data_IF_703982207406
#
_entry.id   IF_703982207406
#
_cell.length_a   1.000
_cell.length_b   1.000
_cell.length_c   1.000
_cell.angle_alpha   90.00
_cell.angle_beta   90.00
_cell.angle_gamma   90.00
#
_symmetry.space_group_name_H-M   'P 1'
#
loop_
_entity.id
_entity.type
_entity.pdbx_description
1 polymer ?
#
# COMPACT_ATOMS: atom_id res chain seq x y z
N UNK A 1 -3.81 -5.54 5.66
CA UNK A 1 -3.65 -4.70 3.93
C UNK A 1 -5.19 -4.00 4.09
N UNK A 2 -5.21 -3.25 3.42
CA UNK A 2 -6.49 -2.38 3.08
C UNK A 2 -6.81 -2.31 1.40
N UNK A 3 -7.63 -1.52 1.04
CA UNK A 3 -7.57 -0.99 -0.07
C UNK A 3 -7.12 0.78 -0.41
N UNK A 4 -7.27 1.10 -1.40
CA UNK A 4 -6.77 2.36 -1.70
C UNK A 4 -8.05 2.89 -1.01
N UNK A 5 -8.95 3.16 -1.38
CA UNK A 5 -10.49 3.68 -0.84
C UNK A 5 -11.66 3.05 -0.58
N UNK A 6 -12.25 3.42 0.32
CA UNK A 6 -13.76 2.64 0.19
C UNK A 6 -14.83 3.53 -0.85
N UNK A 7 -15.32 3.43 -1.24
CA UNK A 7 -16.44 3.73 -2.18
C UNK A 7 -17.64 4.74 -1.58
N UNK A 8 -17.72 4.90 -0.58
CA UNK A 8 -18.99 5.39 0.79
C UNK A 8 -18.10 6.46 1.14
N UNK A 9 -16.60 6.17 1.53
CA UNK A 9 -16.13 7.69 2.13
C UNK A 9 -14.85 7.99 1.02
N UNK A 10 -14.70 7.35 0.07
CA UNK A 10 -13.61 8.23 -0.93
C UNK A 10 -12.37 8.57 -0.48
N UNK A 11 -12.05 9.31 1.39
CA UNK A 11 -10.82 9.26 1.60
C UNK A 11 -9.63 8.94 1.25
N UNK A 12 -9.47 7.62 1.12
CA UNK A 12 -8.09 7.03 1.33
C UNK A 12 -7.00 7.02 2.21
N UNK A 13 -7.73 7.88 3.69
CA UNK A 13 -6.86 7.82 4.57
C UNK A 13 -6.40 7.22 5.40
N UNK A 14 -7.17 5.98 5.37
CA UNK A 14 -7.24 4.81 6.32
C UNK A 14 -6.44 3.71 6.64
N UNK A 15 -5.18 3.60 5.69
CA UNK A 15 -4.63 3.21 5.71
C UNK A 15 -2.65 3.53 6.27
N UNK A 16 -3.09 5.20 6.41
CA UNK A 16 -1.84 5.92 7.08
C UNK A 16 -2.69 6.32 8.47
N UNK A 17 -3.29 6.24 8.69
CA UNK A 17 -3.83 6.54 10.03
C UNK A 17 -4.07 5.23 10.77
N UNK A 18 -4.24 3.86 10.37
CA UNK A 18 -3.91 2.35 11.13
C UNK A 18 -2.43 2.47 10.83
N UNK A 19 -1.69 2.83 10.27
CA UNK A 19 -0.09 2.63 10.07
C UNK A 19 0.52 3.72 11.45
N UNK A 20 0.33 4.63 11.50
CA UNK A 20 0.28 6.00 12.43
C UNK A 20 -0.07 5.41 14.06
N UNK A 21 -1.26 4.81 14.00
CA UNK A 21 -1.61 4.10 15.17
C UNK A 21 -0.94 3.05 15.99
N UNK A 22 -0.62 2.26 14.69
CA UNK A 22 -0.14 0.84 15.25
C UNK A 22 1.75 0.99 15.09
N UNK A 23 2.17 1.89 14.79
CA UNK A 23 3.42 2.33 15.25
C UNK A 23 4.30 1.55 14.21
N UNK A 24 3.72 1.36 12.76
CA UNK A 24 4.27 0.82 11.84
C UNK A 24 4.79 1.11 10.35
N UNK A 25 5.64 1.13 10.11
CA UNK A 25 6.15 1.18 8.37
C UNK A 25 4.90 1.24 7.48
N UNK A 26 4.38 1.68 6.70
CA UNK A 26 3.37 1.72 5.56
C UNK A 26 3.72 2.08 4.07
N UNK A 27 3.56 0.97 3.32
CA UNK A 27 3.07 1.49 1.55
C UNK A 27 2.18 1.03 1.09
N UNK A 28 1.81 2.41 0.76
CA UNK A 28 0.14 2.30 0.04
C UNK A 28 0.11 2.62 -1.25
N UNK A 29 -1.16 2.39 -1.70
CA UNK A 29 -1.36 2.91 -3.09
C UNK A 29 -0.46 1.65 -4.02
N UNK A 30 -0.08 0.60 -3.72
CA UNK A 30 0.61 -0.31 -4.66
C UNK A 30 -0.60 -1.21 -6.02
N UNK A 31 0.29 -0.71 -7.00
CA UNK A 31 -0.46 -1.52 -8.01
C UNK A 31 0.06 -2.84 -8.06
N UNK A 32 1.18 -3.60 -7.66
CA UNK A 32 1.74 -4.69 -7.34
C UNK A 32 2.30 -4.98 -6.20
N UNK A 33 2.11 -6.26 -5.79
CA UNK A 33 2.65 -7.06 -4.26
C UNK A 33 2.98 -8.05 -4.18
N UNK A 34 4.47 -7.61 -3.48
CA UNK A 34 5.20 -9.14 -3.09
C UNK A 34 5.91 -9.40 -1.99
N UNK A 35 5.50 -10.04 -1.59
CA UNK A 35 5.93 -10.04 -0.18
C UNK A 35 7.29 -11.51 0.49
N UNK A 36 8.00 -11.34 0.66
CA UNK A 36 9.47 -12.57 0.91
C UNK A 36 10.21 -11.84 1.67
N UNK A 37 10.76 -12.56 2.66
CA UNK A 37 12.01 -12.37 3.52
C UNK A 37 11.98 -11.66 4.50
N UNK A 38 10.59 -11.44 5.14
CA UNK A 38 10.17 -10.39 5.85
C UNK A 38 9.88 -8.95 5.29
N UNK A 39 9.91 -9.10 4.21
CA UNK A 39 9.83 -7.51 3.44
C UNK A 39 8.87 -7.38 2.96
N UNK A 40 7.68 -6.37 2.98
CA UNK A 40 7.00 -6.43 1.71
C UNK A 40 7.44 -5.06 0.55
N UNK A 41 7.31 -5.15 -0.77
CA UNK A 41 7.80 -4.51 -1.35
C UNK A 41 6.50 -4.20 -2.65
N UNK A 42 6.71 -3.62 -3.50
CA UNK A 42 5.67 -3.19 -4.42
C UNK A 42 5.62 -2.19 -6.03
N UNK A 43 5.34 -1.78 -6.16
CA UNK A 43 5.18 -0.27 -7.54
C UNK A 43 4.03 0.35 -6.81
N UNK A 44 4.24 1.51 -7.13
CA UNK A 44 3.34 2.55 -7.28
C UNK A 44 3.28 3.32 -7.93
N UNK A 45 2.12 3.73 -9.00
CA UNK A 45 2.00 4.53 -10.09
C UNK A 45 1.30 5.41 -9.76
N UNK A 46 2.19 6.73 -9.70
CA UNK A 46 1.89 8.08 -9.86
C UNK A 46 2.51 8.55 -10.85
N UNK A 47 1.26 9.78 -11.11
CA UNK A 47 1.30 10.34 -12.65
C UNK A 47 2.27 10.85 -13.41
N UNK A 48 3.33 10.84 -12.80
CA UNK A 48 4.48 11.34 -13.78
C UNK A 48 5.94 10.14 -14.04
N UNK A 49 5.76 9.30 -12.69
CA UNK A 49 6.57 8.43 -12.51
C UNK A 49 6.32 7.04 -11.47
N UNK A 50 6.46 5.74 -11.95
CA UNK A 50 6.09 4.78 -11.23
C UNK A 50 7.81 4.45 -9.61
N UNK A 51 6.98 4.29 -8.78
CA UNK A 51 8.05 3.97 -7.56
C UNK A 51 8.07 2.68 -7.39
N UNK A 52 9.25 2.10 -6.96
CA UNK A 52 9.51 1.02 -6.44
C UNK A 52 9.49 1.51 -4.76
N UNK A 53 8.81 0.85 -4.14
CA UNK A 53 8.41 1.08 -2.42
C UNK A 53 8.35 -0.57 -1.93
N UNK A 54 9.67 -0.68 -0.55
CA UNK A 54 9.63 -1.52 0.27
C UNK A 54 9.73 -1.16 1.50
N UNK A 55 9.07 -2.18 2.72
CA UNK A 55 9.25 -2.06 4.12
C UNK A 55 9.32 -3.32 4.83
N UNK A 56 9.73 -3.20 5.73
CA UNK A 56 9.88 -4.41 6.45
C UNK A 56 9.08 -5.08 7.37
N UNK A 57 8.28 -6.07 7.66
CA UNK A 57 7.38 -6.15 8.12
C UNK A 57 7.62 -6.13 9.72
N UNK A 58 6.60 -6.30 10.88
CA UNK A 58 5.18 -5.67 10.39
C UNK A 58 4.96 -4.58 9.66
N UNK A 59 3.89 -4.58 8.00
CA UNK A 59 3.61 -3.18 8.10
C UNK A 59 2.31 -3.21 7.24
N UNK A 60 1.50 -2.17 7.28
CA UNK A 60 0.16 -1.82 6.70
C UNK A 60 0.68 -0.89 5.11
N UNK A 61 -0.06 -2.15 4.46
CA UNK A 61 -0.31 -2.27 2.92
C UNK A 61 -1.54 -1.81 2.64
N UNK A 62 -1.49 -0.89 1.56
CA UNK A 62 -3.23 -0.48 0.73
C UNK A 62 -2.66 -0.77 -0.77
N UNK A 63 -3.60 -1.26 -1.29
CA UNK A 63 -3.36 -1.90 -3.41
C UNK A 63 -4.77 -1.07 -3.79
N UNK A 64 -4.15 -0.79 -5.25
CA UNK A 64 -4.85 0.16 -5.76
C UNK A 64 -6.15 -1.31 -6.50
N UNK A 65 -7.36 -0.65 -7.33
CA UNK A 65 -7.83 -1.57 -8.23
C UNK A 65 -6.81 -2.85 -9.27
N UNK A 66 -5.96 -1.72 -9.95
CA UNK A 66 -4.82 -2.45 -10.78
C UNK A 66 -4.44 -3.61 -9.83
N UNK A 67 -4.93 -3.85 -8.76
CA UNK A 67 -3.76 -4.91 -8.11
C UNK A 67 -4.07 -6.56 -8.49
N UNK A 68 -3.43 -7.27 -9.22
CA UNK A 68 -3.45 -8.60 -9.31
C UNK A 68 -4.22 -8.89 -10.80
N UNK A 69 -4.35 -7.36 -11.46
CA UNK A 69 -4.76 -7.44 -12.92
C UNK A 69 -3.21 -7.82 -13.52
N UNK A 70 -3.43 -8.49 -14.85
CA UNK A 70 -2.43 -9.40 -15.20
C UNK A 70 -2.08 -8.73 -16.69
#
# INVERSE_FOLDING_TARGET
VCGMASTDGVMGVLPALLAERLGVPQVTLLSEVAVQDGVVSGRRDGDTASERLEASLPAVVSVTDQSGEA
#
